data_IF_464160628763
#
_entry.id   IF_464160628763
#
_cell.length_a   1.000
_cell.length_b   1.000
_cell.length_c   1.000
_cell.angle_alpha   90.00
_cell.angle_beta   90.00
_cell.angle_gamma   90.00
#
_symmetry.space_group_name_H-M   'P 1'
#
loop_
_entity.id
_entity.type
_entity.pdbx_description
1 polymer ?
#
# COMPACT_ATOMS: atom_id res chain seq x y z
N UNK A 1 7.34 8.92 -9.25
CA UNK A 1 8.11 9.02 -8.42
C UNK A 1 8.35 8.92 -7.19
N UNK A 2 9.96 8.96 -6.60
CA UNK A 2 9.98 8.64 -5.61
C UNK A 2 10.69 9.31 -4.31
N UNK A 3 10.81 9.02 -3.26
CA UNK A 3 11.10 9.95 -2.07
C UNK A 3 12.48 9.06 -1.04
N UNK A 4 13.51 8.95 -1.72
CA UNK A 4 14.73 8.86 -0.84
C UNK A 4 14.75 9.21 0.69
N UNK A 5 14.36 10.27 0.99
CA UNK A 5 14.24 11.05 2.15
C UNK A 5 13.54 10.52 3.07
N UNK A 6 12.21 9.62 2.39
CA UNK A 6 11.11 9.61 3.49
C UNK A 6 10.64 7.84 2.73
N UNK A 7 11.36 6.97 3.87
CA UNK A 7 11.49 5.60 3.53
C UNK A 7 11.19 5.49 2.19
N UNK A 8 12.35 6.00 1.79
CA UNK A 8 12.64 5.20 -0.02
C UNK A 8 10.96 4.97 -0.91
N UNK A 9 10.21 5.42 -0.62
CA UNK A 9 8.70 5.61 -1.28
C UNK A 9 8.40 5.94 -2.15
N UNK A 10 7.91 5.14 -3.01
CA UNK A 10 6.78 5.36 -4.04
C UNK A 10 5.64 6.57 -3.58
N UNK A 11 6.01 7.61 -4.21
CA UNK A 11 4.96 8.73 -3.60
C UNK A 11 3.68 9.26 -4.90
N UNK A 12 4.45 8.90 -6.00
CA UNK A 12 3.21 9.71 -7.05
C UNK A 12 3.67 8.32 -8.36
N UNK A 13 2.20 7.78 -8.87
CA UNK A 13 2.18 7.04 -9.99
C UNK A 13 1.46 7.27 -11.16
N UNK A 14 1.47 8.25 -11.70
CA UNK A 14 0.84 8.53 -13.17
C UNK A 14 0.52 7.85 -14.15
N UNK A 15 -0.73 7.08 -14.67
CA UNK A 15 -1.38 6.37 -15.30
C UNK A 15 -1.99 7.47 -16.12
N UNK A 16 -0.75 8.13 -17.16
CA UNK A 16 -1.50 9.39 -18.62
C UNK A 16 -2.67 8.97 -19.20
N UNK A 17 -2.94 8.13 -19.90
CA UNK A 17 -3.94 7.39 -20.16
C UNK A 17 -4.94 7.64 -19.50
N UNK A 18 -5.34 7.51 -18.21
CA UNK A 18 -6.53 7.61 -17.75
C UNK A 18 -6.18 9.21 -16.89
N UNK A 19 -5.49 9.75 -17.04
CA UNK A 19 -5.32 10.91 -15.98
C UNK A 19 -5.03 11.38 -14.73
N UNK A 20 -5.18 10.15 -14.16
CA UNK A 20 -4.59 9.56 -12.73
C UNK A 20 -3.79 8.98 -11.96
N UNK A 21 -3.38 9.89 -11.03
CA UNK A 21 -2.37 9.65 -9.78
C UNK A 21 -3.32 8.63 -9.06
N UNK A 22 -2.36 7.12 -9.12
CA UNK A 22 -3.05 6.20 -8.32
C UNK A 22 -2.94 5.83 -7.12
N UNK A 23 -1.65 7.34 -6.67
CA UNK A 23 -0.90 7.55 -5.32
C UNK A 23 -1.57 9.09 -4.80
N UNK A 24 -2.42 9.31 -5.89
CA UNK A 24 -2.99 10.43 -5.17
C UNK A 24 -3.98 10.13 -4.11
N UNK A 25 -3.38 9.50 -2.59
CA UNK A 25 -3.91 9.10 -1.51
C UNK A 25 -4.11 10.54 -0.82
N UNK A 26 -4.74 10.39 0.70
CA UNK A 26 -4.58 11.17 1.88
C UNK A 26 -4.48 10.14 3.09
N UNK A 27 -3.60 11.00 3.90
CA UNK A 27 -3.29 10.01 5.62
C UNK A 27 -4.38 10.98 6.10
N UNK A 28 -4.68 10.10 7.04
CA UNK A 28 -6.01 10.73 8.36
C UNK A 28 -5.45 11.85 9.05
N UNK A 29 -5.38 13.02 9.40
CA UNK A 29 -5.12 14.03 9.84
C UNK A 29 -5.93 14.60 10.99
N UNK A 30 -5.90 15.14 12.39
CA UNK A 30 -6.82 15.96 12.87
C UNK A 30 -7.41 16.95 12.04
N UNK A 31 -9.49 17.25 12.30
CA UNK A 31 -9.68 18.55 12.00
C UNK A 31 -10.26 19.77 12.94
N UNK A 32 -10.40 20.50 12.82
CA UNK A 32 -11.58 21.22 13.85
C UNK A 32 -12.46 20.49 14.13
N UNK A 33 -13.18 20.36 13.55
CA UNK A 33 -15.07 19.63 13.77
C UNK A 33 -14.57 18.41 14.62
N UNK A 34 -13.68 18.03 14.59
CA UNK A 34 -13.46 16.36 14.91
C UNK A 34 -13.47 16.83 16.64
N UNK A 35 -13.29 17.07 17.10
CA UNK A 35 -13.74 17.81 18.83
C UNK A 35 -15.54 17.64 18.82
N UNK A 36 -15.96 18.12 18.25
CA UNK A 36 -17.47 18.30 18.29
C UNK A 36 -17.91 16.65 17.91
N UNK A 37 -17.04 15.81 17.22
CA UNK A 37 -17.67 14.82 16.90
C UNK A 37 -17.57 14.24 17.87
N UNK A 38 -16.50 14.17 18.89
CA UNK A 38 -15.81 13.16 20.37
C UNK A 38 -16.87 13.77 21.58
N UNK A 39 -17.34 15.18 21.13
CA UNK A 39 -18.28 15.28 21.90
C UNK A 39 -20.06 15.26 21.57
N UNK A 40 -19.76 13.96 20.71
CA UNK A 40 -21.16 14.01 19.97
C UNK A 40 -21.72 15.06 19.51
N UNK A 41 -21.67 15.84 19.34
CA UNK A 41 -22.44 17.47 19.29
C UNK A 41 -22.10 17.44 17.25
N UNK A 42 -22.42 18.77 17.07
CA UNK A 42 -22.68 19.38 15.52
C UNK A 42 -23.90 19.12 14.79
N UNK A 43 -23.18 19.17 13.22
CA UNK A 43 -24.53 18.58 12.32
C UNK A 43 -25.08 17.29 12.44
N UNK A 44 -25.81 17.57 11.25
CA UNK A 44 -26.50 15.87 11.00
C UNK A 44 -25.69 14.66 10.71
N UNK A 45 -25.70 13.38 11.35
CA UNK A 45 -24.18 12.66 11.37
C UNK A 45 -25.17 11.48 10.38
N UNK A 46 -24.54 10.94 8.83
CA UNK A 46 -25.05 10.52 7.85
C UNK A 46 -24.66 9.20 8.89
N UNK A 47 -24.34 8.76 9.33
CA UNK A 47 -24.07 7.35 9.66
C UNK A 47 -23.52 7.49 11.26
N UNK A 48 -23.69 6.57 12.27
CA UNK A 48 -23.48 6.10 13.43
C UNK A 48 -21.59 5.69 13.85
N UNK A 49 -21.26 5.78 14.95
CA UNK A 49 -20.19 5.53 14.78
C UNK A 49 -18.32 6.59 14.94
N UNK A 50 -18.96 7.43 13.66
CA UNK A 50 -17.98 8.27 13.35
C UNK A 50 -17.25 8.31 14.33
N UNK A 51 -17.01 9.00 15.76
CA UNK A 51 -16.32 9.18 17.04
C UNK A 51 -14.98 7.97 16.67
N UNK A 52 -15.47 6.28 16.60
CA UNK A 52 -14.91 5.65 17.07
C UNK A 52 -14.12 5.16 15.24
N UNK A 53 -14.07 5.96 14.22
CA UNK A 53 -13.51 5.92 13.19
C UNK A 53 -12.49 6.99 13.12
N UNK A 54 -12.37 8.02 13.80
CA UNK A 54 -11.33 8.91 14.21
C UNK A 54 -10.03 8.25 14.54
N UNK A 55 -9.01 8.09 13.61
CA UNK A 55 -7.86 7.71 13.55
C UNK A 55 -7.06 8.81 12.88
N UNK A 56 -5.39 8.64 13.32
CA UNK A 56 -4.95 9.76 12.60
C UNK A 56 -3.70 8.66 12.43
N UNK A 57 -2.72 9.54 11.39
CA UNK A 57 -1.77 8.73 10.84
C UNK A 57 -0.37 9.63 10.87
N UNK A 58 1.02 8.09 11.11
CA UNK A 58 1.78 9.68 11.38
C UNK A 58 2.99 9.76 10.43
N UNK A 59 2.56 9.25 9.33
CA UNK A 59 3.36 9.02 8.17
C UNK A 59 2.56 9.45 6.83
N UNK A 60 2.97 9.92 5.99
CA UNK A 60 2.13 10.00 4.27
C UNK A 60 1.66 8.61 3.76
N UNK A 61 0.35 8.23 3.71
CA UNK A 61 0.36 6.82 2.92
C UNK A 61 0.72 6.87 1.45
N UNK A 62 1.44 6.27 1.16
CA UNK A 62 1.76 6.15 -0.29
C UNK A 62 2.48 4.59 -0.36
N UNK A 63 3.28 4.20 -1.17
CA UNK A 63 3.44 2.78 -2.01
C UNK A 63 4.89 2.83 -1.94
N UNK A 64 5.28 0.81 -1.52
CA UNK A 64 6.79 0.70 -0.82
C UNK A 64 6.67 1.59 -0.03
N UNK A 65 6.00 1.45 1.25
CA UNK A 65 6.71 1.79 2.71
C UNK A 65 6.89 0.66 3.48
N UNK A 66 7.95 0.56 3.99
CA UNK A 66 8.85 -1.29 4.58
C UNK A 66 8.00 -0.76 6.11
N UNK A 67 7.73 -1.74 6.62
CA UNK A 67 7.47 -1.89 7.58
C UNK A 67 7.88 -2.97 7.91
N UNK A 68 8.13 -3.42 9.71
CA UNK A 68 8.24 -4.70 10.27
C UNK A 68 7.56 -4.74 12.05
N UNK A 69 6.68 -5.79 11.71
CA UNK A 69 5.85 -5.91 13.17
C UNK A 69 6.42 -7.24 13.63
N UNK A 70 5.69 -7.30 15.00
CA UNK A 70 5.89 -9.04 15.94
C UNK A 70 5.08 -9.88 14.80
N UNK A 71 5.70 -11.22 14.80
CA UNK A 71 4.58 -12.06 14.12
C UNK A 71 3.78 -12.45 14.80
N UNK A 72 2.58 -12.32 14.29
CA UNK A 72 1.27 -12.65 14.34
C UNK A 72 0.82 -10.51 14.19
N UNK A 73 0.76 -10.39 13.94
CA UNK A 73 -0.15 -8.93 13.85
C UNK A 73 -1.43 -9.17 13.17
N UNK A 74 -2.29 -8.86 13.55
CA UNK A 74 -3.25 -8.84 12.48
C UNK A 74 -4.22 -8.08 11.75
N UNK A 75 -4.92 -7.92 10.79
CA UNK A 75 -5.91 -7.12 10.10
C UNK A 75 -6.30 -6.07 11.16
N UNK A 76 -6.87 -6.36 11.93
CA UNK A 76 -7.53 -5.40 12.86
C UNK A 76 -6.55 -4.39 13.45
N UNK A 77 -5.78 -5.22 14.19
CA UNK A 77 -4.30 -3.90 14.19
C UNK A 77 -3.95 -3.16 13.36
N UNK A 78 -3.55 -3.58 11.97
CA UNK A 78 -3.32 -3.04 11.03
C UNK A 78 -4.23 -1.86 10.61
N UNK A 79 -5.48 -2.40 10.45
CA UNK A 79 -6.66 -1.12 9.94
C UNK A 79 -7.05 -0.24 10.77
N UNK A 80 -7.01 -0.41 12.23
CA UNK A 80 -7.12 0.32 13.11
C UNK A 80 -5.69 0.97 13.82
N UNK A 81 -4.52 1.43 13.33
CA UNK A 81 -3.38 1.34 14.15
C UNK A 81 -3.09 1.11 15.27
N UNK A 82 -3.16 -0.16 15.55
CA UNK A 82 -2.82 -0.78 17.31
C UNK A 82 -1.75 -1.80 16.81
N UNK A 83 -1.00 -2.17 15.57
CA UNK A 83 0.31 -2.52 15.60
C UNK A 83 1.06 -1.75 16.19
N UNK A 84 2.41 -2.40 16.60
CA UNK A 84 3.63 -1.74 17.19
C UNK A 84 4.61 -1.86 15.76
N UNK A 85 5.08 -1.07 15.22
CA UNK A 85 6.24 -0.58 14.30
C UNK A 85 7.22 -1.24 15.51
N UNK A 86 8.39 -1.91 14.84
CA UNK A 86 9.49 -2.50 15.09
C UNK A 86 10.44 -1.74 14.35
N UNK A 87 10.61 -1.09 13.27
CA UNK A 87 11.52 -0.89 12.69
C UNK A 87 12.04 0.51 12.58
N UNK A 88 12.76 1.23 11.52
CA UNK A 88 12.91 2.99 11.74
C UNK A 88 12.80 2.66 10.14
N UNK A 89 12.20 2.27 9.29
CA UNK A 89 12.23 2.43 7.84
C UNK A 89 11.47 3.19 7.21
N UNK A 90 10.16 3.50 7.60
CA UNK A 90 8.74 4.05 7.49
C UNK A 90 9.40 5.45 6.94
N UNK A 91 9.81 6.22 7.94
CA UNK A 91 10.22 7.19 7.19
C UNK A 91 11.81 7.98 7.34
N UNK A 92 12.65 6.50 7.53
CA UNK A 92 13.71 6.80 7.93
C UNK A 92 14.02 7.13 5.98
N UNK A 93 15.33 7.91 5.92
CA UNK A 93 15.84 8.32 4.83
C UNK A 93 16.77 7.02 4.13
N UNK A 94 16.98 6.65 2.86
CA UNK A 94 17.37 6.14 2.42
C UNK A 94 18.36 6.59 1.36
N UNK A 95 19.61 5.87 1.46
CA UNK A 95 20.61 5.94 0.73
C UNK A 95 19.91 5.77 -1.09
N UNK A 96 20.91 6.54 -2.35
CA UNK A 96 19.88 5.86 -3.79
C UNK A 96 21.26 5.81 -4.69
N UNK A 97 20.86 5.21 -5.37
CA UNK A 97 21.38 5.32 -7.25
C UNK A 97 20.65 5.01 -8.37
N UNK A 98 20.26 5.83 -8.87
CA UNK A 98 19.80 5.72 -10.38
C UNK A 98 20.81 5.41 -11.77
N UNK A 99 20.42 4.14 -12.19
CA UNK A 99 21.08 3.45 -13.25
C UNK A 99 20.62 3.55 -14.17
N UNK A 100 20.87 4.40 -15.61
CA UNK A 100 19.95 3.96 -16.57
C UNK A 100 20.66 3.21 -17.58
N UNK A 101 19.69 2.19 -18.04
CA UNK A 101 20.30 2.27 -19.48
C UNK A 101 19.23 2.01 -20.95
N UNK A 102 19.22 1.20 -22.01
CA UNK A 102 19.12 1.85 -22.98
C UNK A 102 17.56 1.71 -23.04
N UNK A 103 17.18 0.58 -22.07
CA UNK A 103 15.70 -0.03 -22.27
C UNK A 103 14.91 -0.37 -20.61
N UNK A 104 15.83 0.13 -19.80
CA UNK A 104 15.55 0.10 -18.52
C UNK A 104 16.17 1.09 -17.28
N UNK A 105 15.14 1.50 -16.83
CA UNK A 105 15.84 2.28 -15.48
C UNK A 105 15.73 1.26 -13.97
N UNK A 106 16.97 1.77 -13.51
CA UNK A 106 16.97 1.44 -12.02
C UNK A 106 17.32 1.89 -11.18
N UNK A 107 16.73 1.79 -10.15
CA UNK A 107 16.74 2.81 -9.24
C UNK A 107 16.76 1.76 -8.03
N UNK A 108 18.11 1.57 -7.33
CA UNK A 108 18.45 0.76 -6.05
C UNK A 108 18.43 1.96 -5.25
N UNK A 109 17.78 2.21 -3.83
CA UNK A 109 17.62 2.15 -2.60
C UNK A 109 18.20 1.94 -1.51
N UNK A 110 18.75 1.95 -0.37
CA UNK A 110 18.99 1.06 0.67
C UNK A 110 19.38 2.10 1.87
N UNK A 111 18.70 1.59 3.21
CA UNK A 111 18.85 2.01 4.66
C UNK A 111 19.94 0.91 5.27
N UNK A 112 20.47 1.28 6.14
CA UNK A 112 21.36 0.62 7.21
C UNK A 112 20.01 0.99 8.45
N UNK A 113 19.11 0.28 9.04
CA UNK A 113 18.26 0.57 10.08
C UNK A 113 18.24 -0.15 11.09
N UNK A 114 17.60 0.33 12.06
CA UNK A 114 17.08 -0.69 13.05
C UNK A 114 15.73 -1.32 13.47
N UNK A 115 15.43 -3.04 13.77
CA UNK A 115 14.54 -3.48 14.00
C UNK A 115 14.39 -4.17 15.36
N UNK A 116 13.68 -4.09 16.29
CA UNK A 116 13.84 -4.47 17.77
C UNK A 116 14.78 -4.12 18.37
N UNK A 117 15.81 -3.25 17.71
CA UNK A 117 16.67 -2.82 18.09
C UNK A 117 17.91 -3.85 17.74
N UNK A 118 17.97 -4.38 16.63
CA UNK A 118 19.39 -5.09 15.85
C UNK A 118 19.48 -4.05 14.80
N UNK A 119 20.68 -4.18 14.26
CA UNK A 119 20.89 -3.60 12.64
C UNK A 119 20.70 -4.68 11.79
N UNK A 120 19.61 -3.56 10.84
CA UNK A 120 18.99 -4.30 9.66
C UNK A 120 19.40 -3.36 8.45
N UNK A 121 20.12 -3.96 7.06
CA UNK A 121 19.76 -3.65 6.49
C UNK A 121 18.59 -4.05 5.16
N UNK A 122 17.91 -2.55 5.03
CA UNK A 122 16.55 -3.48 3.37
C UNK A 122 17.82 -2.29 2.10
N UNK A 123 17.67 -3.27 1.14
CA UNK A 123 17.85 -2.94 0.13
C UNK A 123 16.56 -2.70 -0.93
N UNK A 124 16.00 -2.50 -1.76
CA UNK A 124 15.33 -1.98 -3.00
C UNK A 124 15.86 -1.65 -4.11
N UNK A 125 15.63 -2.64 -4.75
CA UNK A 125 15.82 -2.33 -6.75
C UNK A 125 14.91 -2.36 -7.30
N UNK A 126 14.38 -1.09 -7.33
CA UNK A 126 13.24 -0.75 -8.51
C UNK A 126 13.64 -0.62 -9.84
N UNK A 127 12.86 -1.31 -10.68
CA UNK A 127 13.10 -1.55 -12.15
C UNK A 127 11.83 -1.31 -12.93
N UNK A 128 12.16 -0.30 -14.12
CA UNK A 128 10.77 -0.06 -14.71
C UNK A 128 11.84 0.13 -16.52
N UNK A 129 11.59 -1.47 -17.00
CA UNK A 129 11.41 -1.94 -18.43
C UNK A 129 10.42 -0.98 -19.26
N UNK A 130 10.76 -1.31 -20.94
CA UNK A 130 10.11 -0.24 -21.93
C UNK A 130 8.85 -0.23 -21.46
N UNK A 131 8.02 -1.49 -21.05
CA UNK A 131 6.65 -1.62 -20.56
C UNK A 131 6.25 -0.88 -19.57
N UNK A 132 5.41 0.55 -20.10
CA UNK A 132 5.06 1.25 -19.31
C UNK A 132 3.83 1.26 -18.46
N UNK A 133 3.43 -0.22 -18.12
CA UNK A 133 2.86 -0.27 -17.22
C UNK A 133 2.96 -1.69 -15.94
N UNK A 134 4.26 -2.20 -15.94
CA UNK A 134 4.91 -2.77 -14.89
C UNK A 134 5.46 -2.01 -14.07
N UNK A 135 5.86 -2.23 -12.86
CA UNK A 135 7.00 -2.34 -11.95
C UNK A 135 7.62 -3.12 -11.48
N UNK A 136 8.89 -3.80 -11.31
CA UNK A 136 9.42 -5.02 -10.75
C UNK A 136 10.45 -4.28 -9.95
N UNK A 137 9.86 -4.29 -8.14
CA UNK A 137 10.57 -4.18 -6.91
C UNK A 137 11.38 -5.06 -6.52
N UNK A 138 12.64 -5.72 -6.40
CA UNK A 138 13.15 -6.42 -5.71
C UNK A 138 14.00 -5.86 -4.27
N UNK A 139 13.23 -6.86 -3.56
CA UNK A 139 13.75 -6.31 -1.95
C UNK A 139 15.20 -7.34 -1.12
N UNK A 140 15.94 -6.89 -0.43
CA UNK A 140 17.08 -7.70 -0.45
C UNK A 140 16.84 -7.29 1.08
N UNK A 141 17.10 -7.72 2.03
CA UNK A 141 17.44 -7.54 3.57
C UNK A 141 18.66 -8.48 3.97
N UNK A 142 19.27 -7.72 4.75
CA UNK A 142 20.83 -8.40 5.55
C UNK A 142 21.09 -8.03 6.80
N UNK A 143 21.42 -8.62 7.57
CA UNK A 143 21.95 -9.11 9.07
C UNK A 143 20.76 -9.07 9.77
N UNK A 144 19.30 -10.16 9.25
CA UNK A 144 18.39 -10.30 9.98
C UNK A 144 18.47 -11.54 11.11
N UNK A 145 17.87 -11.33 12.06
CA UNK A 145 17.72 -12.05 13.40
C UNK A 145 17.89 -13.35 12.68
N UNK A 146 18.31 -14.80 12.85
CA UNK A 146 18.35 -15.86 13.10
C UNK A 146 17.72 -16.56 13.98
N UNK A 147 17.73 -15.77 15.04
CA UNK A 147 16.44 -16.82 16.36
C UNK A 147 15.38 -16.22 16.50
N UNK A 148 14.78 -15.15 16.04
CA UNK A 148 13.88 -14.33 15.96
C UNK A 148 13.07 -14.25 14.85
N UNK A 149 12.23 -14.62 14.51
CA UNK A 149 11.48 -14.48 12.63
C UNK A 149 11.01 -13.06 12.87
N UNK A 150 10.88 -12.17 11.98
CA UNK A 150 10.62 -10.90 11.84
C UNK A 150 9.55 -10.56 10.90
N UNK A 151 8.25 -10.54 11.09
CA UNK A 151 7.14 -9.50 10.31
C UNK A 151 7.44 -8.77 9.28
N UNK A 152 8.12 -8.68 8.17
CA UNK A 152 8.70 -7.63 6.78
C UNK A 152 7.30 -7.71 6.07
N UNK A 153 7.09 -6.25 5.74
CA UNK A 153 5.46 -5.66 4.90
C UNK A 153 5.88 -4.50 4.13
N UNK A 154 5.23 -4.85 3.31
CA UNK A 154 5.21 -3.94 2.26
C UNK A 154 3.64 -2.63 1.94
N UNK A 155 3.89 -1.86 2.42
CA UNK A 155 2.38 -1.34 2.41
C UNK A 155 1.93 -0.61 0.53
N UNK A 156 1.21 -0.69 0.16
CA UNK A 156 1.17 0.05 -1.11
C UNK A 156 -0.88 0.64 -0.38
N UNK A 157 -0.58 1.88 -0.93
CA UNK A 157 -1.76 2.83 -0.91
C UNK A 157 -2.48 3.07 -2.64
N UNK A 158 -3.49 2.53 -2.83
CA UNK A 158 -4.45 2.88 -4.06
C UNK A 158 -5.45 3.88 -3.93
N UNK A 159 -5.15 5.37 -4.07
CA UNK A 159 -6.54 5.71 -4.50
C UNK A 159 -7.20 5.94 -6.27
N UNK A 160 -8.20 6.80 -6.14
CA UNK A 160 -8.96 7.02 -7.36
C UNK A 160 -9.77 5.52 -8.17
N UNK A 161 -9.95 4.65 -6.82
CA UNK A 161 -10.85 3.47 -7.39
C UNK A 161 -11.75 3.59 -6.49
N UNK A 162 -13.44 3.49 -6.71
CA UNK A 162 -14.15 4.10 -6.14
C UNK A 162 -14.62 2.53 -4.67
N UNK A 163 -14.96 3.01 -3.51
CA UNK A 163 -15.62 1.95 -3.08
C UNK A 163 -17.08 1.66 -3.51
N UNK A 164 -17.46 0.56 -2.24
CA UNK A 164 -19.25 0.68 -2.37
C UNK A 164 -20.24 -0.26 -3.82
N UNK A 165 -19.26 -0.41 -4.81
CA UNK A 165 -20.39 -0.39 -6.15
C UNK A 165 -19.49 -1.96 -7.10
N UNK A 166 -20.36 -2.05 -7.32
CA UNK A 166 -20.12 -3.72 -7.53
C UNK A 166 -19.35 -4.14 -8.86
N UNK A 167 -18.79 -3.15 -9.77
CA UNK A 167 -17.92 -3.18 -10.42
C UNK A 167 -16.71 -2.39 -10.39
N UNK A 168 -16.50 -2.44 -8.94
CA UNK A 168 -15.33 -2.10 -8.41
C UNK A 168 -14.54 -3.47 -7.11
N UNK A 169 -14.15 -4.33 -7.60
CA UNK A 169 -13.89 -5.50 -6.28
C UNK A 169 -12.04 -5.92 -6.33
N UNK A 170 -11.81 -6.86 -5.59
CA UNK A 170 -10.57 -7.26 -5.56
C UNK A 170 -10.90 -8.56 -6.29
N UNK A 171 -9.50 -9.60 -6.74
CA UNK A 171 -9.57 -10.56 -6.74
C UNK A 171 -8.38 -11.02 -6.37
N UNK A 172 -8.57 -12.65 -6.29
CA UNK A 172 -7.05 -13.54 -5.65
C UNK A 172 -6.66 -14.40 -7.18
N UNK A 173 -5.93 -14.95 -7.07
CA UNK A 173 -5.17 -15.97 -8.29
C UNK A 173 -6.01 -16.89 -8.08
N UNK A 174 -6.91 -17.43 -7.43
CA UNK A 174 -7.77 -18.68 -7.36
C UNK A 174 -9.23 -18.18 -7.53
N UNK A 175 -9.63 -16.90 -7.28
CA UNK A 175 -10.61 -16.52 -7.30
C UNK A 175 -10.98 -14.99 -7.98
N UNK A 176 -11.84 -14.95 -8.89
CA UNK A 176 -12.28 -14.12 -10.08
C UNK A 176 -12.68 -12.84 -9.80
N UNK A 177 -13.67 -13.28 -8.22
CA UNK A 177 -13.97 -11.46 -7.33
C UNK A 177 -14.46 -11.98 -5.79
N UNK A 178 -13.54 -11.23 -5.10
CA UNK A 178 -13.42 -11.66 -3.77
C UNK A 178 -13.64 -9.93 -2.66
N UNK A 179 -14.54 -9.32 -3.52
CA UNK A 179 -15.75 -8.91 -2.39
C UNK A 179 -15.21 -7.23 -2.80
N UNK A 180 -15.74 -6.02 -2.82
CA UNK A 180 -15.93 -4.64 -3.16
C UNK A 180 -14.14 -3.56 -2.61
N UNK A 181 -14.06 -3.12 -2.96
CA UNK A 181 -13.03 -2.45 -2.00
C UNK A 181 -12.88 -1.93 -1.02
N UNK A 182 -13.58 -1.39 -0.81
CA UNK A 182 -14.15 -1.28 1.05
C UNK A 182 -14.06 -2.13 1.60
N UNK A 183 -13.62 -3.05 1.46
CA UNK A 183 -14.14 -4.88 2.66
C UNK A 183 -12.58 -5.29 2.72
N UNK A 184 -12.49 -5.48 3.61
CA UNK A 184 -11.19 -6.29 4.76
C UNK A 184 -10.75 -7.33 4.00
N UNK A 185 -9.76 -7.61 3.21
CA UNK A 185 -9.52 -8.79 2.91
C UNK A 185 -8.01 -9.15 3.55
N UNK A 186 -7.82 -10.40 3.68
CA UNK A 186 -6.81 -11.58 4.30
C UNK A 186 -6.76 -12.68 3.44
N UNK A 187 -5.53 -12.81 2.77
CA UNK A 187 -5.17 -14.17 2.11
C UNK A 187 -3.92 -15.03 3.02
N UNK A 188 -3.80 -15.86 3.69
CA UNK A 188 -2.63 -16.68 3.99
C UNK A 188 -2.39 -17.13 3.11
N UNK A 189 -1.16 -17.63 2.62
CA UNK A 189 -0.01 -17.97 1.63
C UNK A 189 -0.39 -17.61 -0.06
N UNK A 190 -0.83 -16.44 0.02
CA UNK A 190 -1.27 -15.51 -1.61
C UNK A 190 0.06 -15.33 -1.89
N UNK A 191 -0.20 -15.67 -3.43
CA UNK A 191 0.59 -15.27 -4.52
C UNK A 191 0.39 -13.85 -5.12
N UNK A 192 -0.80 -13.35 -5.38
CA UNK A 192 -1.77 -12.13 -5.82
C UNK A 192 -2.88 -11.79 -5.09
N UNK A 193 -2.85 -10.23 -5.49
CA UNK A 193 -4.00 -9.43 -5.29
C UNK A 193 -4.27 -9.18 -6.36
N UNK A 194 -5.61 -8.00 -6.98
CA UNK A 194 -5.83 -7.46 -7.75
C UNK A 194 -7.27 -6.61 -7.48
N UNK A 195 -6.84 -5.09 -7.69
CA UNK A 195 -8.01 -4.44 -7.49
C UNK A 195 -8.38 -3.70 -8.98
N UNK A 196 -9.86 -4.00 -8.87
CA UNK A 196 -9.87 -3.76 -10.47
C UNK A 196 -11.67 -2.65 -9.93
N UNK A 197 -11.26 -1.60 -11.10
CA UNK A 197 -12.03 -0.85 -11.49
C UNK A 197 -13.07 -0.75 -12.74
N UNK A 198 -13.59 -1.07 -13.29
CA UNK A 198 -14.14 -1.56 -14.87
C UNK A 198 -14.32 -0.64 -15.18
N UNK A 199 -15.70 0.60 -14.51
CA UNK A 199 -15.59 1.53 -14.86
C UNK A 199 -14.58 2.56 -15.60
N UNK A 200 -13.17 2.62 -14.63
CA UNK A 200 -12.14 3.46 -15.24
C UNK A 200 -11.66 2.48 -16.44
N UNK A 201 -11.89 1.25 -16.40
CA UNK A 201 -11.09 0.27 -16.85
C UNK A 201 -9.83 -0.24 -16.85
N UNK A 202 -9.23 -0.04 -14.88
CA UNK A 202 -8.08 0.16 -14.45
C UNK A 202 -8.05 -1.47 -13.55
N UNK A 203 -6.94 -2.34 -13.73
CA UNK A 203 -6.96 -3.27 -13.31
C UNK A 203 -5.33 -2.93 -12.03
N UNK A 204 -5.04 -2.86 -10.88
CA UNK A 204 -4.03 -2.74 -10.59
C UNK A 204 -3.80 -3.84 -9.73
N UNK A 205 -2.68 -5.17 -9.95
CA UNK A 205 -2.24 -6.24 -9.68
C UNK A 205 -0.99 -6.00 -8.68
N UNK A 206 -0.99 -6.88 -7.69
CA UNK A 206 0.24 -7.13 -6.92
C UNK A 206 0.72 -8.70 -6.69
N UNK A 207 1.85 -9.22 -7.64
CA UNK A 207 2.38 -10.39 -7.52
C UNK A 207 3.68 -10.56 -6.42
N UNK A 208 3.86 -11.98 -6.01
CA UNK A 208 4.75 -12.17 -5.12
C UNK A 208 5.68 -13.04 -5.55
N UNK A 209 6.70 -13.30 -5.57
CA UNK A 209 7.55 -14.47 -5.82
C UNK A 209 8.05 -15.37 -4.80
N UNK A 210 7.74 -14.99 -3.78
CA UNK A 210 7.37 -15.79 -2.46
C UNK A 210 5.92 -15.72 -2.02
N UNK A 211 4.98 -17.09 -1.65
CA UNK A 211 4.44 -16.70 -1.10
C UNK A 211 4.37 -16.00 0.31
N UNK A 212 3.09 -15.16 0.54
CA UNK A 212 2.94 -14.47 1.38
C UNK A 212 1.57 -14.33 2.48
N UNK A 213 1.56 -13.58 3.47
CA UNK A 213 0.03 -13.13 4.09
C UNK A 213 -0.18 -11.89 3.18
N UNK A 214 -1.38 -12.01 2.72
CA UNK A 214 -1.19 -10.50 1.73
C UNK A 214 -2.94 -9.90 2.50
N UNK A 215 -2.63 -8.81 3.12
CA UNK A 215 -3.83 -8.03 3.75
C UNK A 215 -4.58 -6.43 3.12
N UNK A 216 -5.41 -6.04 3.15
CA UNK A 216 -6.13 -5.22 2.23
C UNK A 216 -7.42 -4.68 2.79
N UNK A 217 -6.84 -3.02 2.93
CA UNK A 217 -8.31 -2.67 4.35
C UNK A 217 -8.27 -1.21 3.30
N UNK A 218 -9.55 -0.46 3.28
CA UNK A 218 -10.11 0.67 3.14
C UNK A 218 -8.89 1.51 4.40
N UNK A 219 -8.75 2.91 3.93
CA UNK A 219 -8.22 4.16 4.30
C UNK A 219 -9.55 5.17 4.44
N UNK A 220 -10.04 5.63 5.58
CA UNK A 220 -11.01 6.37 5.27
C UNK A 220 -11.01 7.56 6.13
N UNK A 221 -11.53 8.68 6.17
CA UNK A 221 -11.64 9.87 6.53
C UNK A 221 -12.71 10.49 7.11
N UNK A 222 -13.27 11.16 8.29
CA UNK A 222 -14.38 11.49 8.83
C UNK A 222 -14.30 13.14 7.70
N UNK A 223 -15.36 13.25 6.86
CA UNK A 223 -15.40 14.65 6.63
C UNK A 223 -16.92 15.16 6.88
N UNK A 224 -16.61 16.63 6.86
CA UNK A 224 -17.78 17.57 6.91
C UNK A 224 -18.07 18.31 5.76
N UNK A 225 -19.46 17.66 5.36
CA UNK A 225 -20.31 18.08 4.11
C UNK A 225 -21.51 19.31 4.97
N UNK A 226 -22.05 19.69 3.79
CA UNK A 226 -23.22 20.59 4.04
C UNK A 226 -24.41 19.46 4.35
N UNK A 227 -24.04 18.84 4.48
CA UNK A 227 -25.32 17.71 4.50
C UNK A 227 -25.00 16.84 6.09
N UNK A 228 -23.71 17.50 6.68
CA UNK A 228 -23.11 16.99 7.68
C UNK A 228 -22.00 15.88 7.80
N UNK A 229 -21.92 15.30 8.96
CA UNK A 229 -20.68 14.49 9.39
C UNK A 229 -20.68 13.14 8.36
N UNK A 230 -20.09 12.68 7.79
CA UNK A 230 -19.72 11.29 7.01
C UNK A 230 -18.24 10.61 6.64
N UNK A 231 -18.26 9.50 6.52
CA UNK A 231 -17.10 8.39 5.98
C UNK A 231 -16.58 8.75 4.65
N UNK A 232 -15.80 8.94 4.18
CA UNK A 232 -15.10 9.25 2.81
C UNK A 232 -14.15 7.97 2.47
N UNK A 233 -14.44 7.20 1.87
CA UNK A 233 -13.20 6.55 1.31
C UNK A 233 -12.03 7.50 0.39
N UNK A 234 -10.75 6.89 0.86
CA UNK A 234 -9.67 8.14 0.31
C UNK A 234 -8.73 6.89 -0.43
N UNK A 235 -8.75 5.86 0.07
CA UNK A 235 -7.90 4.59 -0.85
C UNK A 235 -8.07 3.50 -0.16
N UNK A 236 -7.32 2.26 -0.58
CA UNK A 236 -7.24 1.22 -0.20
C UNK A 236 -5.54 0.68 -0.17
N UNK A 237 -5.49 0.39 0.77
CA UNK A 237 -3.97 -0.72 1.72
C UNK A 237 -3.90 -1.84 0.83
N UNK A 238 -3.41 -2.07 0.38
CA UNK A 238 -2.65 -3.69 -0.03
C UNK A 238 -1.07 -3.72 0.60
N UNK A 239 -0.77 -4.90 1.59
CA UNK A 239 0.13 -4.84 2.74
C UNK A 239 0.55 -6.57 2.64
N UNK A 240 1.26 -6.94 1.47
CA UNK A 240 2.07 -8.11 1.55
C UNK A 240 2.99 -8.02 2.61
N UNK A 241 2.99 -9.31 3.28
CA UNK A 241 3.63 -9.82 4.75
C UNK A 241 4.14 -10.72 4.40
N UNK A 242 5.47 -11.11 5.19
CA UNK A 242 6.02 -12.50 4.74
C UNK A 242 6.70 -12.58 6.64
N UNK A 243 6.81 -13.93 7.28
CA UNK A 243 8.00 -14.07 8.40
C UNK A 243 8.78 -14.36 7.98
N UNK A 244 9.74 -13.65 8.08
CA UNK A 244 11.39 -14.06 7.65
C UNK A 244 12.00 -14.89 8.91
N UNK A 245 12.80 -15.93 7.66
CA UNK A 245 13.43 -16.98 7.88
C UNK A 245 14.61 -16.65 7.35
N UNK A 246 15.64 -16.05 7.68
CA UNK A 246 16.91 -15.28 7.37
C UNK A 246 17.73 -16.69 7.17
N UNK A 247 18.62 -16.87 6.14
CA UNK A 247 19.63 -17.85 5.09
C UNK A 247 21.02 -17.80 6.19
N UNK A 248 21.76 -18.70 5.98
CA UNK A 248 22.70 -19.13 6.48
C UNK A 248 23.98 -17.40 6.92
N UNK A 249 23.48 -16.85 5.67
CA UNK A 249 24.19 -15.52 5.93
C UNK A 249 23.39 -14.18 6.51
N UNK A 250 22.01 -14.62 7.30
CA UNK A 250 21.26 -13.42 7.76
C UNK A 250 20.83 -12.63 6.37
N UNK A 251 20.34 -13.22 5.19
CA UNK A 251 20.09 -13.00 4.41
C UNK A 251 18.70 -13.70 3.87
N UNK A 252 17.35 -12.56 3.53
CA UNK A 252 16.69 -12.89 2.53
C UNK A 252 15.93 -11.89 1.62
N UNK A 253 15.55 -12.20 0.48
CA UNK A 253 14.74 -11.71 -0.21
C UNK A 253 13.68 -11.74 -0.99
N UNK A 254 13.08 -11.07 -1.50
CA UNK A 254 11.39 -11.02 -2.14
C UNK A 254 11.64 -10.20 -3.44
N UNK A 255 11.13 -11.02 -4.66
CA UNK A 255 10.27 -9.57 -5.86
C UNK A 255 9.07 -9.16 -5.92
N UNK A 256 8.43 -8.32 -6.10
CA UNK A 256 7.20 -8.09 -5.84
C UNK A 256 6.98 -7.29 -7.72
N UNK A 257 5.97 -8.09 -8.11
CA UNK A 257 5.55 -7.58 -9.59
C UNK A 257 4.65 -6.33 -9.59
N UNK A 258 4.08 -5.29 -9.60
CA UNK A 258 3.11 -4.38 -9.54
C UNK A 258 2.35 -4.34 -11.49
N UNK A 259 1.40 -4.66 -11.62
CA UNK A 259 1.09 -4.27 -12.89
C UNK A 259 -0.18 -3.36 -12.88
N UNK A 260 -0.53 -2.31 -13.92
CA UNK A 260 -1.52 -1.34 -14.45
C UNK A 260 -1.74 -1.47 -15.23
N UNK A 261 -2.75 -2.65 -15.61
CA UNK A 261 -3.24 -2.96 -16.77
C UNK A 261 -4.37 -1.70 -16.86
N UNK A 262 -4.54 -1.50 -18.23
CA UNK A 262 -5.52 -0.07 -18.75
C UNK A 262 -6.05 -0.27 -20.32
N UNK A 263 -5.55 -1.95 -20.43
CA UNK A 263 -6.12 -2.27 -22.13
C UNK A 263 -7.65 -1.95 -22.43
N UNK A 264 -8.78 -2.37 -21.30
CA UNK A 264 -10.04 -1.81 -21.49
C UNK A 264 -10.28 -0.37 -21.31
N UNK A 265 -9.69 0.50 -20.67
CA UNK A 265 -9.73 2.08 -21.01
C UNK A 265 -9.54 2.51 -22.24
N UNK A 266 -7.94 1.64 -23.07
CA UNK A 266 -7.16 2.15 -23.97
C UNK A 266 -8.19 1.93 -25.28
N UNK A 267 -8.93 0.53 -25.50
CA UNK A 267 -9.85 0.12 -26.21
C UNK A 267 -11.39 1.03 -26.15
N UNK A 268 -11.59 1.82 -24.97
CA UNK A 268 -12.88 2.51 -25.28
C UNK A 268 -12.39 4.01 -25.95
N UNK A 269 -11.29 4.46 -25.35
CA UNK A 269 -10.74 5.51 -26.15
C UNK A 269 -10.61 5.21 -27.60
N UNK A 270 -10.16 4.29 -28.09
CA UNK A 270 -9.88 3.81 -29.62
C UNK A 270 -11.45 3.96 -30.63
N UNK A 271 -12.71 3.39 -29.70
CA UNK A 271 -14.00 3.15 -30.34
C UNK A 271 -14.64 4.56 -30.38
N UNK A 272 -14.24 5.59 -29.55
CA UNK A 272 -15.03 7.12 -29.34
C UNK A 272 -13.71 7.80 -30.42
N UNK A 273 -12.77 7.50 -30.90
CA UNK A 273 -12.44 8.67 -31.67
C UNK A 273 -12.54 8.34 -33.06
#
# INVERSE_FOLDING_TARGET
FFHPACGGSLYELDLRPLRLNVLATLARRPEAYHEAIRQHNGPTWKQGGLDHMLQYDEYLRKSLIDHFYAPGVTLEQLATRQERELGDFVTGAYQHRLDRGNDELRLIMWRDGRVAGQNVRVTKEIRLTGDADALEVWYILENCPRECPLCFAVEFNFAGLAAGADDRYFYHADQARAGQLQTWQERIQAERIGLVDEWRGLDVSLSLSQRGCIRAFPIQTVSQSEGGFELVYQSTVVMPQWSIHADALGRWEVTLHLRLDMARALSRNRLAA
#
